data_IF_927866808944
#
_entry.id   IF_927866808944
#
_cell.length_a   1.000
_cell.length_b   1.000
_cell.length_c   1.000
_cell.angle_alpha   90.00
_cell.angle_beta   90.00
_cell.angle_gamma   90.00
#
_symmetry.space_group_name_H-M   'P 1'
#
loop_
_entity.id
_entity.type
_entity.pdbx_description
1 polymer ?
#
# COMPACT_ATOMS: atom_id res chain seq x y z
N UNK A 1 18.18 0.15 12.56
CA UNK A 1 16.86 0.55 12.02
C UNK A 1 16.27 0.16 11.33
N UNK A 2 14.64 0.08 11.55
CA UNK A 2 13.88 -0.11 10.73
C UNK A 2 12.95 1.11 9.97
N UNK A 3 12.93 0.91 8.78
CA UNK A 3 12.70 2.53 8.32
C UNK A 3 11.76 2.44 7.14
N UNK A 4 11.53 3.30 6.12
CA UNK A 4 11.07 3.28 4.51
C UNK A 4 12.48 4.34 3.71
N UNK A 5 12.55 4.42 2.81
CA UNK A 5 12.88 5.40 1.63
C UNK A 5 12.22 5.59 0.86
N UNK A 6 11.31 6.90 1.16
CA UNK A 6 9.87 7.23 -0.32
C UNK A 6 10.66 8.78 -0.75
N UNK A 7 10.18 8.55 -2.29
CA UNK A 7 10.19 9.94 -3.27
C UNK A 7 9.38 10.58 -2.68
N UNK A 8 9.92 12.07 -2.67
CA UNK A 8 9.12 13.56 -2.04
C UNK A 8 8.96 13.83 -3.38
N UNK A 9 8.16 14.73 -3.45
CA UNK A 9 7.73 16.09 -4.07
C UNK A 9 8.33 17.66 -3.80
N UNK A 10 9.17 18.22 -4.39
CA UNK A 10 9.39 19.39 -3.75
C UNK A 10 8.78 20.35 -2.61
N UNK A 11 7.55 20.06 -2.73
CA UNK A 11 6.40 20.24 -1.54
C UNK A 11 6.32 19.75 -0.31
N UNK A 12 7.84 18.52 -0.14
CA UNK A 12 7.51 17.65 0.83
C UNK A 12 6.53 16.00 0.51
N UNK A 13 5.45 16.44 -0.05
CA UNK A 13 4.18 15.50 -0.11
C UNK A 13 5.11 13.92 -0.75
N UNK A 14 4.64 12.68 -0.44
CA UNK A 14 4.94 11.69 -0.74
C UNK A 14 4.88 11.83 -2.30
N UNK A 15 5.89 11.32 -3.32
CA UNK A 15 5.95 10.96 -4.79
C UNK A 15 4.57 9.74 -4.83
N UNK A 16 3.68 8.92 -5.75
CA UNK A 16 3.07 7.69 -5.83
C UNK A 16 4.72 6.94 -5.94
N UNK A 17 4.15 6.24 -5.06
CA UNK A 17 4.99 4.74 -4.61
C UNK A 17 5.67 3.81 -6.10
N UNK A 18 4.64 3.40 -6.96
CA UNK A 18 5.56 3.61 -8.44
C UNK A 18 6.43 4.22 -8.59
N UNK A 19 6.48 5.45 -8.57
CA UNK A 19 7.69 6.69 -9.00
C UNK A 19 9.04 6.02 -8.01
N UNK A 20 8.62 5.76 -7.40
CA UNK A 20 9.74 5.27 -6.09
C UNK A 20 10.52 3.80 -6.49
N UNK A 21 9.51 2.94 -6.41
CA UNK A 21 9.88 1.58 -6.95
C UNK A 21 10.36 1.91 -8.31
N UNK A 22 10.57 2.63 -9.36
CA UNK A 22 11.35 2.82 -10.69
C UNK A 22 12.62 3.04 -10.49
N UNK A 23 13.19 3.74 -9.03
CA UNK A 23 14.39 3.88 -8.67
C UNK A 23 14.95 2.10 -7.98
N UNK A 24 14.24 1.85 -6.94
CA UNK A 24 14.73 0.39 -6.51
C UNK A 24 14.47 -0.90 -7.92
N UNK A 25 15.75 -1.45 -7.57
CA UNK A 25 16.12 -2.56 -8.02
C UNK A 25 17.09 -2.53 -9.30
N UNK A 26 16.89 -0.78 -10.08
CA UNK A 26 17.54 -1.01 -10.95
C UNK A 26 19.39 -0.55 -10.86
N UNK A 27 19.70 -1.53 -11.94
CA UNK A 27 21.14 -2.16 -12.17
C UNK A 27 21.93 -1.33 -12.79
N UNK A 28 20.95 -0.19 -13.68
CA UNK A 28 21.53 0.39 -14.72
C UNK A 28 21.33 2.20 -14.49
N UNK A 29 22.33 3.42 -14.73
CA UNK A 29 22.23 4.44 -14.63
C UNK A 29 21.57 5.07 -13.04
N UNK A 30 22.27 4.49 -12.24
CA UNK A 30 21.88 4.09 -11.16
C UNK A 30 22.13 6.06 -10.55
N UNK A 31 23.34 6.61 -11.08
CA UNK A 31 23.43 7.54 -10.96
C UNK A 31 22.61 8.90 -11.26
N UNK A 32 22.23 8.57 -12.38
CA UNK A 32 21.29 9.60 -13.01
C UNK A 32 19.43 9.21 -12.21
N UNK A 33 19.47 7.99 -12.16
CA UNK A 33 17.92 7.54 -11.42
C UNK A 33 18.47 8.22 -9.76
N UNK A 34 19.53 8.35 -9.57
CA UNK A 34 19.76 8.99 -7.71
C UNK A 34 19.29 10.37 -7.89
N UNK A 35 19.92 10.93 -9.28
CA UNK A 35 19.53 12.47 -8.99
C UNK A 35 17.86 13.13 -9.15
N UNK A 36 17.78 12.16 -10.35
CA UNK A 36 16.38 12.58 -10.82
C UNK A 36 14.82 12.12 -9.74
N UNK A 37 15.33 11.07 -9.02
CA UNK A 37 14.05 10.55 -7.85
C UNK A 37 15.24 10.52 -6.48
N UNK A 38 15.16 11.23 -5.78
CA UNK A 38 16.04 11.55 -4.75
C UNK A 38 14.78 10.83 -3.34
N UNK A 39 15.67 9.84 -2.70
CA UNK A 39 14.87 9.47 -1.70
C UNK A 39 15.50 9.62 -0.20
N UNK A 40 14.48 9.55 0.34
CA UNK A 40 14.94 10.49 1.69
C UNK A 40 14.08 8.90 2.83
N UNK A 41 14.87 9.13 3.79
CA UNK A 41 14.81 7.87 4.67
C UNK A 41 13.91 8.49 5.75
N UNK A 42 13.01 7.87 6.39
CA UNK A 42 11.99 7.95 6.87
C UNK A 42 11.99 6.58 7.92
N UNK A 43 13.10 6.43 9.09
CA UNK A 43 12.79 5.28 10.54
C UNK A 43 12.15 5.46 11.44
N UNK A 44 11.33 4.39 11.66
CA UNK A 44 10.28 4.22 12.81
C UNK A 44 10.10 3.19 13.93
N UNK A 45 11.62 2.34 13.81
CA UNK A 45 11.87 1.67 14.91
C UNK A 45 13.03 1.50 14.67
N UNK A 46 14.00 0.75 16.55
CA UNK A 46 15.29 0.90 16.97
C UNK A 46 15.14 -0.47 17.04
N UNK A 47 16.23 -1.57 16.31
CA UNK A 47 15.84 -2.85 16.52
C UNK A 47 17.45 -3.52 17.17
N UNK A 48 18.54 -2.62 17.00
CA UNK A 48 19.97 -2.92 17.39
C UNK A 48 20.66 -1.65 17.92
N UNK A 49 21.07 -2.01 18.80
CA UNK A 49 21.86 -0.38 19.24
C UNK A 49 23.42 -1.07 20.00
N UNK A 50 24.40 -0.43 19.84
CA UNK A 50 25.50 -0.54 20.61
C UNK A 50 25.89 -2.17 21.16
N UNK A 51 25.19 -2.71 20.15
CA UNK A 51 25.85 -4.54 20.50
C UNK A 51 24.56 -5.00 21.41
N UNK A 52 23.30 -4.05 21.19
CA UNK A 52 22.56 -4.99 22.18
C UNK A 52 21.09 -5.00 21.03
N UNK A 53 20.77 -5.90 21.03
CA UNK A 53 19.19 -6.50 20.81
C UNK A 53 18.10 -6.00 21.50
N UNK A 54 17.10 -5.20 20.29
CA UNK A 54 15.99 -3.91 21.33
C UNK A 54 14.99 -5.08 21.22
N UNK A 55 14.96 -5.84 20.33
CA UNK A 55 13.69 -6.45 19.65
C UNK A 55 12.82 -6.95 20.86
N UNK A 56 13.46 -7.46 21.96
CA UNK A 56 12.26 -7.59 23.45
C UNK A 56 11.74 -6.44 23.56
N UNK A 57 12.58 -5.30 23.37
CA UNK A 57 12.27 -4.17 24.70
C UNK A 57 10.45 -3.43 24.15
N UNK A 58 10.23 -2.87 24.51
CA UNK A 58 8.92 -2.14 24.76
C UNK A 58 9.43 -1.07 23.28
N UNK A 59 7.81 -0.82 22.67
CA UNK A 59 8.17 0.01 21.38
C UNK A 59 8.45 0.94 21.83
N UNK A 60 7.82 1.78 23.38
CA UNK A 60 8.66 2.91 23.60
C UNK A 60 10.09 2.84 24.20
N UNK A 61 10.70 2.07 24.60
CA UNK A 61 12.35 2.45 24.88
C UNK A 61 12.63 1.88 23.49
N UNK A 62 12.12 1.18 22.18
CA UNK A 62 13.14 1.63 20.84
C UNK A 62 12.73 2.52 20.35
N UNK A 63 11.96 3.24 20.63
CA UNK A 63 11.48 5.07 19.51
C UNK A 63 12.40 5.75 20.42
N UNK A 64 12.21 5.55 22.07
CA UNK A 64 13.46 6.42 22.49
C UNK A 64 14.80 6.49 22.23
N UNK A 65 15.25 4.86 22.29
CA UNK A 65 16.59 5.23 21.60
C UNK A 65 16.69 5.92 19.91
N UNK A 66 15.72 5.39 19.17
CA UNK A 66 15.39 5.49 17.80
C UNK A 66 15.46 7.30 17.64
N UNK A 67 14.89 8.01 18.72
CA UNK A 67 15.03 9.59 18.64
C UNK A 67 16.08 9.98 19.07
N UNK A 68 16.89 9.11 20.17
CA UNK A 68 18.63 9.82 20.59
C UNK A 68 19.47 9.65 18.81
N UNK A 69 19.76 8.63 18.32
CA UNK A 69 20.01 8.36 17.69
C UNK A 69 20.19 8.71 15.83
N UNK A 70 19.14 9.51 15.47
CA UNK A 70 18.14 9.32 14.23
C UNK A 70 17.27 10.41 14.37
N UNK A 71 17.25 11.63 15.09
CA UNK A 71 16.18 12.61 15.29
C UNK A 71 15.80 13.48 13.96
N UNK A 72 16.91 13.76 13.21
CA UNK A 72 16.23 13.98 11.88
C UNK A 72 15.97 13.66 11.06
N UNK A 73 15.76 11.96 10.99
CA UNK A 73 14.60 10.91 10.09
C UNK A 73 13.65 10.05 10.81
N UNK A 74 13.61 10.54 11.98
CA UNK A 74 12.31 9.97 12.74
C UNK A 74 10.85 10.37 11.90
N UNK A 75 10.10 9.36 11.63
CA UNK A 75 8.48 9.68 11.18
C UNK A 75 8.17 10.63 12.27
N UNK A 76 7.07 11.37 12.14
CA UNK A 76 6.46 12.33 12.54
C UNK A 76 5.26 11.35 13.34
N UNK A 77 4.94 11.64 14.66
CA UNK A 77 4.48 10.70 15.98
C UNK A 77 3.90 11.28 17.18
N UNK A 78 2.91 10.92 17.22
CA UNK A 78 1.77 11.23 18.26
C UNK A 78 1.93 10.18 19.60
N UNK A 79 2.00 10.34 20.78
CA UNK A 79 1.46 9.21 21.28
C UNK A 79 -0.03 9.93 22.67
N UNK A 80 -0.95 8.94 22.27
CA UNK A 80 -2.18 9.50 22.82
C UNK A 80 -3.00 8.27 23.53
N UNK A 81 -4.03 8.68 24.60
CA UNK A 81 -4.96 7.74 24.89
C UNK A 81 -6.41 8.55 24.18
N UNK A 82 -6.40 9.60 23.73
CA UNK A 82 -7.62 10.13 23.49
C UNK A 82 -8.04 10.10 21.55
N UNK A 83 -8.94 9.40 21.34
CA UNK A 83 -9.49 9.26 20.65
C UNK A 83 -9.98 10.61 19.33
N UNK A 84 -9.83 11.44 20.15
CA UNK A 84 -10.36 12.82 18.86
C UNK A 84 -8.43 13.44 18.29
N UNK A 85 -7.74 13.28 19.70
CA UNK A 85 -6.29 13.00 18.95
C UNK A 85 -6.12 12.67 18.13
N UNK A 86 -6.07 11.01 18.01
CA UNK A 86 -5.64 10.19 17.27
C UNK A 86 -6.14 10.46 16.16
N UNK A 87 -7.56 10.68 15.68
CA UNK A 87 -8.23 11.47 14.42
C UNK A 87 -7.85 12.82 13.52
N UNK A 88 -7.16 13.45 14.76
CA UNK A 88 -6.92 14.92 13.98
C UNK A 88 -5.37 14.23 13.39
N UNK A 89 -5.17 13.35 14.34
CA UNK A 89 -3.15 13.53 13.25
C UNK A 89 -3.48 12.42 12.22
N UNK A 90 -4.19 11.76 12.43
CA UNK A 90 -4.87 10.92 10.98
C UNK A 90 -5.29 11.81 9.72
N UNK A 91 -6.60 12.29 10.11
CA UNK A 91 -6.34 13.75 8.97
C UNK A 91 -5.18 14.84 8.71
N UNK A 92 -4.72 15.02 9.22
CA UNK A 92 -3.32 15.57 9.11
C UNK A 92 -2.62 14.93 8.32
N UNK A 93 -1.96 14.12 8.44
CA UNK A 93 -1.48 12.77 7.43
C UNK A 93 -2.17 12.39 6.04
N UNK A 94 -2.81 12.48 6.42
CA UNK A 94 -4.22 12.27 4.83
C UNK A 94 -3.90 13.80 4.20
N UNK A 95 -4.13 14.57 4.82
CA UNK A 95 -4.08 16.20 4.31
C UNK A 95 -2.63 16.35 3.57
N UNK A 96 -1.14 15.75 4.29
CA UNK A 96 -0.14 15.72 4.25
C UNK A 96 0.22 14.54 2.73
N UNK A 97 -0.92 13.96 2.00
CA UNK A 97 -0.68 13.06 1.02
C UNK A 97 -0.23 11.47 0.99
N UNK A 98 -0.53 11.28 2.55
CA UNK A 98 0.53 10.07 3.21
C UNK A 98 -0.92 9.10 2.98
N UNK A 99 -1.15 7.84 3.01
CA UNK A 99 -2.35 7.08 2.64
C UNK A 99 -3.13 6.61 4.02
N UNK A 100 -2.16 7.38 5.31
CA UNK A 100 -2.78 7.00 6.82
C UNK A 100 -1.98 7.16 7.96
N UNK A 101 -2.14 6.39 8.46
CA UNK A 101 -1.14 6.21 9.93
C UNK A 101 -0.81 4.21 10.15
N UNK A 102 0.22 4.31 10.80
CA UNK A 102 0.41 3.22 11.70
C UNK A 102 0.39 3.33 13.29
N UNK A 103 -1.06 2.41 13.90
CA UNK A 103 -1.10 2.84 15.15
C UNK A 103 -0.55 1.42 15.98
N UNK A 104 0.78 2.22 17.01
CA UNK A 104 1.19 0.58 17.51
C UNK A 104 1.07 0.98 19.03
N UNK A 105 1.13 -0.62 19.70
CA UNK A 105 1.27 -0.52 21.15
C UNK A 105 2.11 -0.35 21.49
N UNK A 106 2.31 0.53 22.62
CA UNK A 106 3.99 1.34 23.07
C UNK A 106 3.90 -0.05 24.12
N UNK A 107 3.81 -0.94 24.22
CA UNK A 107 4.33 -2.03 25.43
C UNK A 107 4.88 -3.24 24.59
N UNK A 108 4.53 -3.37 23.19
CA UNK A 108 4.71 -4.54 22.51
C UNK A 108 5.63 -4.88 22.10
N UNK A 109 6.89 -5.86 22.08
CA UNK A 109 7.95 -5.67 21.44
C UNK A 109 7.86 -5.94 20.46
N UNK A 110 9.12 -6.40 19.14
CA UNK A 110 9.34 -6.36 17.50
C UNK A 110 9.47 -7.40 17.47
N UNK A 111 8.18 -8.08 16.76
CA UNK A 111 8.07 -9.50 15.96
C UNK A 111 7.99 -9.73 14.38
N UNK A 112 9.18 -9.82 14.15
CA UNK A 112 9.53 -10.16 12.54
C UNK A 112 8.56 -10.72 11.91
N UNK A 113 8.19 -10.55 10.74
CA UNK A 113 7.59 -11.47 10.03
C UNK A 113 6.39 -12.09 10.19
N UNK A 114 5.41 -11.02 11.40
CA UNK A 114 4.24 -11.53 12.10
C UNK A 114 3.54 -10.70 11.97
N UNK A 115 1.85 -10.56 11.19
CA UNK A 115 0.60 -10.12 11.38
C UNK A 115 0.08 -9.78 12.81
N UNK A 116 -0.14 -9.02 13.12
CA UNK A 116 -0.53 -9.39 15.10
C UNK A 116 -1.16 -7.58 15.34
N UNK A 117 -2.20 -7.88 16.27
CA UNK A 117 -2.52 -6.88 16.79
C UNK A 117 -2.08 -5.26 17.72
N UNK A 118 -0.85 -5.80 17.48
CA UNK A 118 0.14 -4.37 17.66
C UNK A 118 0.51 -3.90 17.03
N UNK A 119 0.40 -3.98 15.58
CA UNK A 119 0.45 -2.95 14.77
C UNK A 119 -0.45 -2.37 13.63
N UNK A 120 -1.11 -1.95 13.59
CA UNK A 120 -2.75 -1.81 12.94
C UNK A 120 -2.28 -0.54 11.80
N UNK A 121 -2.38 -0.74 10.59
CA UNK A 121 -2.55 -0.04 9.67
C UNK A 121 -3.86 0.65 9.83
N UNK A 122 -4.20 1.70 9.66
CA UNK A 122 -5.18 2.88 9.86
C UNK A 122 -5.33 4.10 8.62
N UNK A 123 -5.98 3.47 7.52
CA UNK A 123 -6.58 4.31 6.34
C UNK A 123 -7.34 4.49 6.17
N UNK A 124 -7.79 5.65 5.08
CA UNK A 124 -9.17 5.47 4.51
C UNK A 124 -9.36 4.54 3.62
N UNK A 125 -10.23 3.98 3.12
CA UNK A 125 -10.81 3.50 2.22
C UNK A 125 -12.19 3.97 1.27
N UNK A 126 -11.37 4.24 -0.07
CA UNK A 126 -12.44 4.57 -0.95
C UNK A 126 -13.18 3.83 -1.96
N UNK A 127 -14.63 3.73 -2.13
CA UNK A 127 -14.81 2.93 -2.64
C UNK A 127 -15.28 3.53 -4.07
N UNK A 128 -15.18 2.93 -5.09
CA UNK A 128 -15.32 3.37 -6.62
C UNK A 128 -16.67 2.51 -7.12
N UNK A 129 -17.36 2.98 -7.63
CA UNK A 129 -18.39 2.01 -9.07
C UNK A 129 -17.45 2.09 -9.94
N UNK A 130 -16.98 1.24 -10.58
CA UNK A 130 -16.22 0.97 -12.04
C UNK A 130 -16.90 -0.09 -12.76
N UNK A 131 -16.79 -0.29 -13.70
CA UNK A 131 -17.06 -1.16 -14.93
C UNK A 131 -16.44 -2.11 -15.10
N UNK A 132 -17.14 -3.56 -15.48
CA UNK A 132 -15.96 -4.50 -15.85
C UNK A 132 -16.19 -4.14 -17.52
N UNK A 133 -14.59 -4.50 -18.04
CA UNK A 133 -14.37 -4.03 -19.32
C UNK A 133 -14.30 -5.70 -19.42
N UNK A 134 -13.72 -6.76 -19.21
CA UNK A 134 -13.05 -7.87 -19.50
C UNK A 134 -13.12 -8.63 -18.19
N UNK A 135 -12.71 -10.14 -18.42
CA UNK A 135 -12.20 -10.85 -17.47
C UNK A 135 -11.60 -11.79 -18.00
N UNK A 136 -10.44 -12.65 -17.15
CA UNK A 136 -9.26 -13.39 -17.65
C UNK A 136 -9.94 -14.84 -17.08
N UNK A 137 -9.63 -15.53 -17.35
CA UNK A 137 -9.45 -17.27 -16.96
C UNK A 137 -8.82 -17.45 -15.69
N UNK A 138 -9.06 -17.88 -14.84
CA UNK A 138 -8.42 -18.82 -13.65
C UNK A 138 -7.73 -19.58 -13.54
N UNK A 139 -6.33 -19.44 -12.93
CA UNK A 139 -5.64 -20.72 -12.89
C UNK A 139 -5.16 -21.58 -11.56
N UNK A 140 -5.17 -22.23 -11.93
CA UNK A 140 -4.98 -23.55 -10.25
C UNK A 140 -6.52 -23.56 -9.82
N UNK A 141 -6.57 -23.32 -8.59
CA UNK A 141 -7.92 -23.62 -8.07
C UNK A 141 -9.43 -22.92 -8.56
N UNK A 142 -9.07 -21.49 -9.25
CA UNK A 142 -10.02 -20.79 -10.11
C UNK A 142 -10.06 -21.43 -11.94
N UNK A 143 -9.77 -22.90 -12.18
CA UNK A 143 -9.61 -22.94 -13.42
C UNK A 143 -10.87 -23.32 -14.22
N UNK A 144 -11.45 -22.66 -14.83
CA UNK A 144 -13.08 -22.86 -14.90
C UNK A 144 -13.72 -21.68 -15.06
N UNK A 145 -13.42 -20.75 -14.20
CA UNK A 145 -14.15 -19.57 -13.92
C UNK A 145 -13.40 -17.89 -14.61
N UNK A 146 -13.61 -17.11 -14.85
CA UNK A 146 -13.89 -16.42 -14.76
C UNK A 146 -13.42 -15.11 -13.31
N UNK A 147 -11.87 -15.12 -13.09
CA UNK A 147 -11.21 -15.08 -11.74
C UNK A 147 -10.48 -13.36 -11.76
N UNK A 148 -10.08 -12.78 -13.15
CA UNK A 148 -9.63 -11.97 -12.68
C UNK A 148 -9.84 -10.38 -13.97
N UNK A 149 -10.64 -9.87 -12.99
CA UNK A 149 -11.68 -8.14 -13.77
C UNK A 149 -10.43 -7.37 -14.42
N UNK A 150 -11.16 -7.08 -15.29
CA UNK A 150 -10.44 -5.82 -15.72
C UNK A 150 -11.95 -4.57 -15.57
N UNK A 151 -10.97 -3.89 -14.59
CA UNK A 151 -11.98 -2.53 -14.05
C UNK A 151 -11.36 -1.37 -15.00
N UNK A 152 -12.70 -0.79 -14.97
CA UNK A 152 -12.85 0.57 -15.52
C UNK A 152 -13.50 1.97 -15.63
N UNK A 153 -13.53 2.90 -15.80
CA UNK A 153 -14.07 4.29 -15.41
C UNK A 153 -14.09 4.67 -16.60
N UNK A 154 -15.17 5.32 -16.83
CA UNK A 154 -15.80 6.32 -18.14
C UNK A 154 -14.59 7.42 -17.77
N UNK A 155 -14.50 8.01 -18.89
CA UNK A 155 -13.47 9.00 -18.97
C UNK A 155 -14.30 10.24 -19.59
N UNK A 156 -14.98 10.94 -18.25
CA UNK A 156 -15.87 12.31 -18.55
C UNK A 156 -15.83 13.39 -20.14
N UNK A 157 -14.36 13.48 -20.50
CA UNK A 157 -14.08 14.06 -22.08
C UNK A 157 -14.20 13.51 -23.03
N UNK A 158 -13.96 12.16 -23.12
CA UNK A 158 -13.81 11.40 -24.20
C UNK A 158 -15.14 10.35 -24.59
N UNK A 159 -15.87 10.23 -23.26
CA UNK A 159 -16.66 9.57 -22.96
C UNK A 159 -16.39 7.95 -23.26
N UNK A 160 -15.01 7.77 -23.31
CA UNK A 160 -14.61 5.91 -23.55
C UNK A 160 -14.14 5.68 -21.95
N UNK A 161 -14.25 3.92 -22.40
CA UNK A 161 -14.32 3.35 -20.85
C UNK A 161 -12.40 3.69 -21.38
N UNK A 162 -11.64 3.70 -19.91
CA UNK A 162 -10.29 3.71 -19.54
C UNK A 162 -10.22 2.63 -18.51
N UNK A 163 -9.15 1.52 -18.80
CA UNK A 163 -8.90 0.36 -17.90
C UNK A 163 -7.88 0.97 -16.84
N UNK A 164 -8.34 1.12 -15.66
CA UNK A 164 -7.58 1.59 -14.35
C UNK A 164 -6.99 0.83 -13.29
N UNK A 165 -7.49 -1.05 -13.37
CA UNK A 165 -6.65 -1.74 -12.68
C UNK A 165 -7.14 -3.55 -13.10
N UNK A 166 -6.55 -4.31 -12.42
CA UNK A 166 -7.33 -5.66 -12.17
C UNK A 166 -7.89 -6.16 -10.96
N UNK A 167 -8.75 -6.64 -10.92
CA UNK A 167 -8.51 -7.48 -9.20
C UNK A 167 -9.30 -8.79 -9.34
N UNK A 168 -8.71 -9.77 -8.52
CA UNK A 168 -8.93 -11.67 -8.61
C UNK A 168 -9.07 -11.56 -6.91
N UNK A 169 -9.25 -10.65 -5.67
CA UNK A 169 -9.36 -11.11 -4.22
C UNK A 169 -10.87 -10.54 -4.10
N UNK A 170 -10.93 -11.62 -2.98
CA UNK A 170 -12.52 -10.54 -2.44
C UNK A 170 -13.64 -12.14 -2.99
N UNK A 171 -12.98 -12.54 -3.88
CA UNK A 171 -14.38 -13.75 -4.75
C UNK A 171 -14.62 -14.65 -3.85
N UNK A 172 -15.69 -15.13 -3.50
CA UNK A 172 -16.23 -16.60 -3.15
C UNK A 172 -16.45 -17.23 -4.77
N UNK A 173 -16.33 -19.23 -4.19
CA UNK A 173 -16.50 -19.94 -5.42
C UNK A 173 -18.10 -19.57 -5.93
N UNK A 174 -18.87 -19.19 -5.59
CA UNK A 174 -20.36 -18.82 -5.70
C UNK A 174 -20.16 -17.51 -6.51
N UNK A 175 -19.60 -16.69 -6.11
CA UNK A 175 -19.33 -14.92 -6.62
C UNK A 175 -19.11 -15.50 -7.97
N UNK A 176 -17.44 -16.20 -7.85
CA UNK A 176 -16.73 -17.05 -9.23
C UNK A 176 -17.85 -17.77 -10.20
N UNK A 177 -18.88 -18.54 -10.14
CA UNK A 177 -18.78 -18.87 -10.61
C UNK A 177 -20.43 -18.02 -11.07
N UNK A 178 -21.12 -17.74 -10.51
CA UNK A 178 -22.10 -16.29 -11.06
C UNK A 178 -21.54 -15.26 -11.95
N UNK A 179 -20.62 -14.71 -11.64
CA UNK A 179 -19.81 -13.66 -12.73
C UNK A 179 -19.45 -14.47 -13.73
N UNK A 180 -18.77 -15.75 -13.82
CA UNK A 180 -18.66 -16.41 -14.91
C UNK A 180 -19.84 -16.64 -15.75
N UNK A 181 -20.70 -17.14 -15.32
CA UNK A 181 -21.93 -17.29 -16.19
C UNK A 181 -22.47 -15.91 -16.87
N UNK A 182 -22.84 -14.72 -15.81
CA UNK A 182 -23.20 -13.49 -16.56
C UNK A 182 -22.15 -13.05 -17.43
N UNK A 183 -21.00 -12.65 -17.29
CA UNK A 183 -19.96 -11.91 -18.22
C UNK A 183 -20.01 -13.05 -19.31
N UNK A 184 -20.09 -14.38 -19.46
CA UNK A 184 -19.91 -15.37 -20.53
C UNK A 184 -21.29 -14.51 -21.61
N UNK A 185 -22.53 -14.16 -21.07
CA UNK A 185 -23.32 -13.76 -21.18
C UNK A 185 -23.81 -12.69 -22.29
N UNK A 186 -22.68 -11.70 -21.60
CA UNK A 186 -22.21 -10.48 -22.02
C UNK A 186 -21.17 -10.49 -22.93
N UNK A 187 -20.25 -11.22 -23.40
CA UNK A 187 -19.42 -11.61 -24.04
C UNK A 187 -19.34 -11.08 -25.44
N UNK A 188 -18.86 -9.83 -25.69
CA UNK A 188 -18.58 -9.20 -27.26
C UNK A 188 -17.10 -9.90 -27.78
N UNK A 189 -15.95 -10.08 -27.48
CA UNK A 189 -15.40 -10.80 -27.96
C UNK A 189 -14.42 -11.58 -26.82
N UNK A 190 -13.16 -12.58 -27.44
CA UNK A 190 -12.30 -12.95 -26.77
C UNK A 190 -10.84 -12.94 -27.54
N UNK A 191 -9.65 -12.83 -26.62
CA UNK A 191 -8.25 -12.98 -27.09
C UNK A 191 -7.60 -13.64 -25.65
N UNK A 192 -7.58 -14.66 -26.99
CA UNK A 192 -6.23 -15.45 -26.08
C UNK A 192 -7.51 -16.31 -24.52
N UNK A 193 -7.07 -15.70 -23.07
CA UNK A 193 -7.15 -16.35 -22.05
C UNK A 193 -8.37 -14.95 -21.50
N UNK A 194 -8.49 -13.91 -22.10
CA UNK A 194 -9.29 -12.83 -21.43
C UNK A 194 -10.66 -12.83 -22.65
N UNK A 195 -11.81 -13.06 -22.04
CA UNK A 195 -13.49 -12.31 -22.41
C UNK A 195 -13.45 -10.74 -22.18
N UNK A 196 -13.76 -9.88 -23.28
CA UNK A 196 -14.55 -8.57 -23.55
C UNK A 196 -15.25 -8.54 -23.15
N UNK A 197 -16.49 -7.65 -22.24
CA UNK A 197 -17.82 -7.44 -22.11
C UNK A 197 -17.89 -6.36 -22.54
#
# INVERSE_FOLDING_TARGET
LDGEAIALRPDGRPQPFQLTMRRLGRMKDVAAMRESIPLTPFMFDALYLDGDSLLARSYEERTRALAAIAPGVSVPRLVTGQPEEARRFLAQSLAAGHEGVMAKSLTAPYIAGQRGFHWLKVKEATTLDLVVLAAEWGNGRRQGWLSNLHLGARDPVTGQFVMLGKTFKGLTDDMLRLQTEQLLGLETHRERQTVFV
#
